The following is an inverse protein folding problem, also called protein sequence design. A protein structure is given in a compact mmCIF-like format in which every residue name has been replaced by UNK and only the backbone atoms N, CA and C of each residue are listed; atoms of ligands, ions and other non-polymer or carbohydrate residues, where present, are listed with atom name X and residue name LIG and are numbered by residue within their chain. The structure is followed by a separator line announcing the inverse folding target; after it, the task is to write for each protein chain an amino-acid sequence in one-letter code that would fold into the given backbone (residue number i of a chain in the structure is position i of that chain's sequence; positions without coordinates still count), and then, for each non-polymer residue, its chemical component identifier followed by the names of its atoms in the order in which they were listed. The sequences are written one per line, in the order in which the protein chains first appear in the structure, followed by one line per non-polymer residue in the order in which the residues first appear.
data_IF_416186360764
#
_entry.id   IF_416186360764
#
_cell.length_a   1.000
_cell.length_b   1.000
_cell.length_c   1.000
_cell.angle_alpha   90.00
_cell.angle_beta   90.00
_cell.angle_gamma   90.00
#
_symmetry.space_group_name_H-M   'P 1'
#
loop_
_entity.id
_entity.type
_entity.pdbx_description
1 polymer ?
#
# COMPACT_ATOMS: atom_id res chain seq x y z
N UNK A 1 -2.95 18.11 -6.66
CA UNK A 1 -2.95 17.89 -5.52
C UNK A 1 -4.07 17.18 -4.54
N UNK A 2 -4.24 16.18 -4.08
CA UNK A 2 -5.93 15.98 -2.92
C UNK A 2 -5.71 16.95 -1.61
N UNK A 3 -6.94 17.86 -1.29
CA UNK A 3 -6.80 18.09 0.08
C UNK A 3 -6.84 17.35 0.99
N UNK A 4 -6.97 15.93 0.78
CA UNK A 4 -6.86 14.84 2.30
C UNK A 4 -4.66 14.90 2.10
N UNK A 5 -4.05 15.17 1.27
CA UNK A 5 -2.70 14.81 1.36
C UNK A 5 -2.61 16.30 1.94
N UNK A 6 -3.04 17.37 1.52
CA UNK A 6 -2.11 18.60 1.95
C UNK A 6 -2.48 18.69 3.71
N UNK A 7 -4.03 18.08 3.64
CA UNK A 7 -4.64 18.32 5.26
C UNK A 7 -3.29 17.59 6.01
N UNK A 8 -3.31 16.79 5.74
CA UNK A 8 -2.81 15.30 6.32
C UNK A 8 -1.23 15.51 6.74
N UNK A 9 -0.16 16.33 5.57
CA UNK A 9 1.04 17.22 5.66
C UNK A 9 0.80 18.48 6.57
N UNK A 10 -0.06 19.07 6.82
CA UNK A 10 0.03 20.14 7.46
C UNK A 10 -0.19 19.71 9.27
N UNK A 11 -0.80 18.44 9.38
CA UNK A 11 -0.96 18.31 10.57
C UNK A 11 0.12 17.01 11.33
N UNK A 12 1.17 16.88 10.50
CA UNK A 12 1.64 15.85 11.27
C UNK A 12 2.89 16.26 12.38
N UNK A 13 2.76 15.10 13.16
CA UNK A 13 2.70 15.71 14.90
C UNK A 13 4.24 14.36 15.15
N UNK A 14 5.67 14.88 15.52
CA UNK A 14 6.39 14.38 15.56
C UNK A 14 6.73 12.98 15.42
N UNK A 15 7.59 12.81 14.12
CA UNK A 15 7.40 11.74 13.04
C UNK A 15 8.19 10.47 14.08
N UNK A 16 7.53 9.53 14.26
CA UNK A 16 8.16 8.10 14.91
C UNK A 16 8.50 7.17 13.95
N UNK A 17 9.59 6.95 13.55
CA UNK A 17 10.35 6.23 12.43
C UNK A 17 9.75 4.56 12.76
N UNK A 18 9.66 4.39 14.10
CA UNK A 18 9.67 3.09 14.72
C UNK A 18 8.20 2.60 14.47
N UNK A 19 7.22 3.56 14.56
CA UNK A 19 6.26 3.26 14.00
C UNK A 19 5.83 3.15 12.97
N UNK A 20 7.10 3.72 11.87
CA UNK A 20 6.72 3.64 10.59
C UNK A 20 6.81 2.52 9.85
N UNK A 21 8.21 2.20 10.54
CA UNK A 21 8.96 0.90 10.20
C UNK A 21 8.07 -0.73 10.93
N UNK A 22 7.28 -0.35 11.71
CA UNK A 22 5.79 -1.39 12.35
C UNK A 22 5.19 -2.19 11.17
N UNK A 23 4.38 -0.81 10.54
CA UNK A 23 3.43 -0.50 9.89
C UNK A 23 3.86 -0.15 8.27
N UNK A 24 5.30 -0.61 8.03
CA UNK A 24 5.94 -0.90 6.96
C UNK A 24 4.61 -2.04 5.49
N UNK A 25 4.73 -1.40 4.38
CA UNK A 25 3.75 -2.45 3.70
C UNK A 25 2.03 -2.48 4.10
N UNK A 26 1.73 -2.12 5.51
CA UNK A 26 0.81 -1.98 5.74
C UNK A 26 -0.73 -1.11 5.16
N UNK A 27 -1.68 -1.46 4.82
CA UNK A 27 -3.22 -0.53 4.23
C UNK A 27 -3.06 0.17 5.86
N UNK A 28 -3.61 1.24 5.98
CA UNK A 28 -4.08 1.78 7.33
C UNK A 28 -5.38 2.64 7.13
N UNK A 29 -6.85 2.29 7.73
CA UNK A 29 -7.67 3.17 7.58
C UNK A 29 -7.83 4.48 8.20
N UNK A 30 -7.85 5.44 8.41
CA UNK A 30 -8.52 6.56 9.65
C UNK A 30 -10.07 6.22 9.87
N UNK A 31 -9.75 5.92 11.09
CA UNK A 31 -10.96 5.61 11.97
C UNK A 31 -11.94 6.70 12.12
N UNK A 32 -11.26 7.71 12.52
CA UNK A 32 -11.72 9.25 13.62
C UNK A 32 -12.19 10.15 12.14
N UNK A 33 -12.03 9.70 10.99
CA UNK A 33 -12.24 10.86 9.82
C UNK A 33 -13.41 10.73 8.91
N UNK A 34 -12.87 9.91 7.84
CA UNK A 34 -13.61 9.94 6.57
C UNK A 34 -13.58 8.72 6.34
N UNK A 35 -13.00 7.59 7.03
CA UNK A 35 -12.23 5.97 6.21
C UNK A 35 -10.79 6.48 5.12
N UNK A 36 -10.53 7.88 5.03
CA UNK A 36 -9.30 7.92 4.41
C UNK A 36 -8.34 6.46 4.42
N UNK A 37 -7.91 6.00 3.11
CA UNK A 37 -7.41 4.82 3.10
C UNK A 37 -5.63 5.34 2.72
N UNK A 38 -5.04 4.73 3.99
CA UNK A 38 -3.35 5.23 3.14
C UNK A 38 -2.42 4.12 3.30
N UNK A 39 -1.18 4.15 2.15
CA UNK A 39 -0.51 2.76 2.31
C UNK A 39 0.85 3.20 3.00
N UNK A 40 1.66 1.95 3.79
CA UNK A 40 2.76 2.59 4.05
C UNK A 40 3.56 1.81 3.14
N UNK A 41 4.44 2.43 2.08
CA UNK A 41 5.63 2.08 1.53
C UNK A 41 6.87 1.31 2.10
N UNK A 42 6.72 0.45 1.57
CA UNK A 42 8.10 -0.64 2.15
C UNK A 42 9.61 0.04 1.99
N UNK A 43 9.67 1.19 0.92
CA UNK A 43 10.84 0.84 0.83
C UNK A 43 11.44 2.80 1.40
N UNK A 44 10.65 3.39 1.82
CA UNK A 44 10.79 4.87 2.65
C UNK A 44 10.24 4.75 3.77
N UNK A 45 8.78 4.21 4.06
CA UNK A 45 8.35 4.18 5.22
C UNK A 45 7.48 5.16 5.24
N UNK A 46 7.13 5.70 4.27
CA UNK A 46 6.04 6.97 4.16
C UNK A 46 4.68 6.42 3.63
N UNK A 47 3.95 7.09 4.02
CA UNK A 47 2.49 6.69 4.05
C UNK A 47 1.56 7.90 2.65
N UNK A 48 1.38 7.25 1.63
CA UNK A 48 0.75 7.36 0.23
C UNK A 48 -0.61 7.13 0.12
N UNK A 49 -1.44 8.27 0.07
CA UNK A 49 -3.07 8.50 0.30
C UNK A 49 -3.23 7.19 -0.63
N UNK A 50 -4.26 6.50 -0.55
CA UNK A 50 -4.97 5.52 -1.91
C UNK A 50 -6.12 6.19 -2.38
N UNK A 51 -6.95 7.11 -1.87
CA UNK A 51 -7.83 7.75 -2.38
C UNK A 51 -9.13 7.47 -3.50
N UNK A 52 -9.42 7.92 -4.48
CA UNK A 52 -9.91 7.20 -5.17
C UNK A 52 -9.31 5.89 -6.04
N UNK A 53 -10.31 5.45 -7.00
CA UNK A 53 -9.88 4.35 -8.10
C UNK A 53 -8.79 5.10 -8.73
N UNK A 54 -8.77 5.98 -9.27
CA UNK A 54 -8.12 7.32 -10.50
C UNK A 54 -6.72 7.32 -9.31
N UNK A 55 -6.85 7.85 -8.28
CA UNK A 55 -5.54 8.20 -7.69
C UNK A 55 -4.65 7.16 -7.61
N UNK A 56 -5.01 6.08 -6.75
CA UNK A 56 -4.91 4.72 -6.36
C UNK A 56 -3.68 3.96 -7.39
N UNK A 57 -3.90 4.01 -8.73
CA UNK A 57 -3.13 3.45 -10.14
C UNK A 57 -1.98 4.51 -9.75
N UNK A 58 -2.04 5.57 -10.22
CA UNK A 58 0.09 6.12 -10.47
C UNK A 58 0.08 5.68 -8.81
N UNK A 59 -0.35 5.83 -7.57
CA UNK A 59 0.52 4.60 -6.70
C UNK A 59 1.20 3.96 -6.68
N UNK A 60 0.19 2.90 -6.93
CA UNK A 60 0.79 1.49 -7.01
C UNK A 60 1.68 1.68 -8.48
N UNK A 61 1.52 2.05 -9.22
CA UNK A 61 1.91 2.36 -10.74
C UNK A 61 3.87 2.39 -10.42
N UNK A 62 4.20 3.97 -9.67
CA UNK A 62 5.23 4.10 -9.64
C UNK A 62 5.56 3.33 -7.91
N UNK A 63 5.35 3.18 -7.63
CA UNK A 63 5.48 2.43 -5.88
C UNK A 63 5.95 0.84 -6.28
N UNK A 64 5.21 0.07 -7.40
CA UNK A 64 5.21 -1.33 -7.39
C UNK A 64 6.40 -1.75 -8.04
N UNK A 65 6.72 -2.98 -7.95
CA UNK A 65 7.61 -3.95 -8.17
C UNK A 65 7.02 -4.64 -9.35
N UNK A 66 8.23 -5.33 -10.73
CA UNK A 66 7.71 -6.33 -11.60
C UNK A 66 7.82 -7.41 -11.44
N UNK A 67 7.79 -8.28 -11.64
CA UNK A 67 8.17 -9.32 -11.64
C UNK A 67 7.39 -10.57 -12.64
N UNK A 68 8.22 -11.63 -13.16
CA UNK A 68 7.77 -12.33 -14.27
C UNK A 68 6.66 -13.04 -13.62
N UNK A 69 5.84 -13.52 -14.73
CA UNK A 69 5.00 -14.24 -14.95
C UNK A 69 4.93 -16.10 -14.40
N UNK A 70 6.30 -16.52 -14.30
CA UNK A 70 6.78 -17.50 -13.48
C UNK A 70 7.03 -17.52 -12.12
N UNK A 71 7.27 -16.29 -12.02
CA UNK A 71 7.64 -16.05 -10.35
C UNK A 71 6.71 -15.67 -9.93
N UNK A 72 5.04 -14.91 -9.57
CA UNK A 72 3.91 -15.01 -9.64
C UNK A 72 3.52 -16.25 -9.75
N UNK A 73 3.60 -17.06 -10.67
CA UNK A 73 2.75 -18.25 -10.82
C UNK A 73 3.52 -19.11 -9.41
N UNK A 74 4.91 -19.15 -9.34
CA UNK A 74 5.53 -20.23 -8.22
C UNK A 74 5.44 -19.27 -6.69
N UNK A 75 4.99 -18.31 -6.47
CA UNK A 75 5.09 -17.64 -5.51
C UNK A 75 3.23 -17.80 -4.90
N UNK A 76 2.31 -17.27 -5.98
CA UNK A 76 0.61 -17.40 -5.86
C UNK A 76 0.26 -19.02 -5.73
N UNK A 77 0.57 -19.70 -6.26
CA UNK A 77 -0.19 -21.02 -6.37
C UNK A 77 0.77 -21.92 -5.91
N UNK A 78 1.92 -22.37 -6.43
CA UNK A 78 2.63 -23.18 -5.86
C UNK A 78 2.81 -23.34 -4.75
N UNK A 79 3.86 -22.46 -3.80
CA UNK A 79 4.40 -22.45 -2.79
C UNK A 79 3.28 -21.19 -1.65
N UNK A 80 2.31 -20.87 -2.35
CA UNK A 80 0.94 -20.03 -1.54
C UNK A 80 1.75 -19.03 -0.55
N UNK A 81 3.15 -18.67 -0.52
CA UNK A 81 3.15 -17.60 -0.05
C UNK A 81 4.50 -16.80 -0.92
N UNK A 82 4.55 -15.52 -1.02
CA UNK A 82 5.16 -14.78 -1.45
C UNK A 82 6.91 -14.61 -0.15
N UNK A 83 8.16 -14.30 -0.96
CA UNK A 83 9.02 -14.22 -0.18
C UNK A 83 9.35 -13.16 0.54
N UNK A 84 9.49 -13.16 2.14
CA UNK A 84 9.99 -11.55 2.90
C UNK A 84 10.23 -10.20 2.01
N UNK A 85 11.21 -10.29 1.37
CA UNK A 85 11.52 -8.85 0.62
C UNK A 85 10.02 -8.26 -0.41
N UNK A 86 9.43 -9.02 -0.73
CA UNK A 86 8.13 -8.76 -1.23
C UNK A 86 6.73 -8.44 -0.25
N UNK A 87 7.19 -8.18 0.99
CA UNK A 87 6.42 -8.11 1.94
C UNK A 87 5.57 -6.46 2.19
N UNK A 88 4.24 -6.47 1.68
CA UNK A 88 4.19 -4.97 1.77
C UNK A 88 4.03 -4.57 0.46
N UNK A 89 5.03 -4.95 -0.67
CA UNK A 89 4.96 -4.49 -2.11
C UNK A 89 3.62 -4.63 -2.90
N UNK A 90 3.19 -3.69 -3.65
CA UNK A 90 2.65 -4.00 -5.11
C UNK A 90 3.31 -4.54 -5.69
N UNK A 91 3.66 -6.00 -6.77
CA UNK A 91 4.01 -6.67 -7.61
C UNK A 91 2.94 -6.83 -9.19
N UNK A 92 3.62 -6.31 -9.57
CA UNK A 92 2.94 -6.68 -10.84
C UNK A 92 3.63 -7.32 -11.92
N UNK A 93 2.82 -7.94 -12.83
CA UNK A 93 3.19 -9.10 -13.87
C UNK A 93 3.60 -8.13 -15.32
N UNK A 94 5.03 -8.69 -14.96
CA UNK A 94 5.68 -7.63 -16.07
C UNK A 94 4.96 -8.92 -17.66
N UNK A 95 4.80 -9.66 -17.83
CA UNK A 95 3.72 -10.06 -19.06
C UNK A 95 2.54 -9.97 -19.54
N UNK A 96 1.98 -9.75 -18.39
CA UNK A 96 0.25 -9.42 -18.33
C UNK A 96 0.18 -7.65 -17.87
N UNK A 97 0.14 -6.53 -18.83
CA UNK A 97 -0.39 -5.17 -18.19
C UNK A 97 -1.76 -5.43 -17.37
N UNK A 98 -1.33 -4.62 -16.02
CA UNK A 98 -2.64 -4.09 -14.87
C UNK A 98 -2.98 -5.54 -14.02
N UNK A 99 -2.53 -6.73 -14.30
CA UNK A 99 -2.13 -7.62 -13.61
C UNK A 99 -1.58 -7.51 -12.28
N UNK A 100 -2.17 -7.60 -10.73
CA UNK A 100 -0.76 -7.06 -9.86
C UNK A 100 -1.34 -8.07 -8.45
N UNK A 101 -0.56 -7.82 -7.63
CA UNK A 101 -0.75 -9.00 -6.62
C UNK A 101 -0.47 -7.94 -5.04
N UNK A 102 -1.43 -7.57 -4.54
CA UNK A 102 -0.73 -6.61 -2.81
C UNK A 102 -0.17 -7.95 -2.11
N UNK A 103 0.95 -7.50 -1.66
CA UNK A 103 1.25 -8.89 -1.04
C UNK A 103 1.60 -8.24 0.71
N UNK A 104 0.63 -9.11 1.44
CA UNK A 104 0.12 -8.46 2.75
C UNK A 104 1.72 -8.86 3.65
N UNK A 105 2.08 -7.64 4.40
CA UNK A 105 2.75 -8.56 5.34
C UNK A 105 2.96 -9.71 6.49
N UNK A 106 1.37 -9.17 7.14
CA UNK A 106 0.70 -10.69 7.92
C UNK A 106 1.26 -11.96 7.70
N UNK A 107 1.02 -12.50 6.53
CA UNK A 107 0.54 -13.61 5.59
C UNK A 107 1.33 -13.78 4.49
N UNK A 108 2.16 -13.00 4.11
CA UNK A 108 2.67 -13.30 3.05
C UNK A 108 1.81 -13.86 1.83
N UNK A 109 1.14 -13.87 1.49
CA UNK A 109 -0.59 -13.92 0.62
C UNK A 109 -0.28 -12.30 -0.31
N UNK A 110 -0.41 -13.07 -1.42
CA UNK A 110 -0.80 -12.16 -2.63
C UNK A 110 -2.67 -11.85 -2.79
N UNK A 111 -3.15 -10.39 -2.80
CA UNK A 111 -4.04 -10.03 -3.20
C UNK A 111 -4.26 -9.68 -4.43
N UNK A 112 -5.23 -10.55 -5.11
CA UNK A 112 -4.85 -9.99 -6.93
C UNK A 112 -6.17 -8.58 -6.90
N UNK A 113 -5.22 -8.17 -7.92
CA UNK A 113 -5.98 -6.89 -8.20
C UNK A 113 -5.88 -6.92 -10.08
N UNK A 114 -7.13 -6.53 -11.10
CA UNK A 114 -6.87 -6.32 -12.23
C UNK A 114 -6.80 -4.72 -13.06
N UNK A 115 -7.45 -4.16 -11.92
CA UNK A 115 -8.43 -2.40 -12.26
C UNK A 115 -7.77 -1.82 -10.52
N UNK A 116 -7.89 -0.70 -11.08
CA UNK A 116 -7.83 0.52 -10.19
C UNK A 116 -9.20 0.23 -8.52
N UNK A 117 -10.34 0.21 -9.43
CA UNK A 117 -11.41 -0.01 -8.30
C UNK A 117 -11.17 -1.59 -7.59
N UNK A 118 -10.95 -2.43 -7.80
CA UNK A 118 -10.01 -3.67 -7.59
C UNK A 118 -9.20 -3.63 -6.68
N UNK A 119 -8.04 -2.71 -7.13
CA UNK A 119 -6.83 -2.50 -6.12
C UNK A 119 -7.50 -1.95 -5.29
N UNK A 120 -7.86 -0.95 -5.13
CA UNK A 120 -8.72 -0.15 -3.84
C UNK A 120 -9.53 -0.96 -2.98
N UNK A 121 -10.53 -1.99 -3.45
CA UNK A 121 -11.13 -2.99 -2.33
C UNK A 121 -9.84 -3.82 -2.16
N UNK A 122 -9.62 -4.99 -2.78
CA UNK A 122 -8.29 -5.33 -2.54
C UNK A 122 -7.67 -5.13 -1.01
N UNK A 123 -6.60 -3.92 -1.16
CA UNK A 123 -6.12 -2.78 -0.11
C UNK A 123 -7.07 -2.99 1.20
N UNK A 124 -7.67 -2.21 0.92
CA UNK A 124 -8.83 -1.58 2.09
C UNK A 124 -9.41 -2.56 2.78
N UNK A 125 -10.04 -3.86 2.51
CA UNK A 125 -10.59 -4.83 2.84
C UNK A 125 -9.75 -5.78 3.65
N UNK A 126 -8.20 -5.49 3.56
CA UNK A 126 -6.81 -5.68 4.04
C UNK A 126 -6.47 -4.69 5.46
N UNK A 127 -6.55 -3.37 5.06
CA UNK A 127 -6.35 -2.30 6.06
C UNK A 127 -7.00 -2.50 7.72
N UNK A 128 -5.75 -1.94 8.07
CA UNK A 128 -5.85 -1.78 9.81
C UNK A 128 -6.22 -0.38 10.04
N UNK A 129 -7.40 -0.21 10.89
CA UNK A 129 -7.96 0.74 11.56
C UNK A 129 -6.44 1.26 12.56
N UNK A 130 -6.62 2.79 12.45
CA UNK A 130 -5.38 3.99 12.85
C UNK A 130 -6.13 4.81 12.99
N UNK A 131 -5.92 5.43 14.47
CA UNK A 131 -5.86 7.11 14.75
C UNK A 131 -5.16 8.22 14.41
N UNK A 132 -5.63 9.09 14.23
CA UNK A 132 -5.43 10.56 13.68
C UNK A 132 -4.07 10.39 14.58
N UNK A 133 -3.80 10.54 15.39
CA UNK A 133 -3.03 10.57 16.39
C UNK A 133 -1.31 9.89 15.90
N UNK A 134 -1.46 8.57 15.74
CA UNK A 134 -0.58 7.82 15.32
C UNK A 134 -0.43 7.95 13.56
N UNK A 135 -1.43 8.19 12.90
CA UNK A 135 -1.15 8.22 11.72
C UNK A 135 -0.24 9.63 11.17
N UNK A 136 -0.56 10.48 11.94
CA UNK A 136 0.27 11.55 11.83
C UNK A 136 1.58 11.82 12.49
N UNK A 137 2.31 10.68 12.91
CA UNK A 137 3.69 10.11 13.19
C UNK A 137 4.03 9.88 12.04
N UNK A 138 3.46 9.40 10.63
CA UNK A 138 3.99 8.90 9.47
C UNK A 138 4.39 9.80 8.86
N UNK A 139 6.15 10.03 8.18
CA UNK A 139 5.79 11.40 7.12
C UNK A 139 4.54 10.67 5.80
N UNK A 140 4.25 11.96 5.24
CA UNK A 140 3.04 11.85 3.93
C UNK A 140 4.44 11.96 2.82
N UNK A 141 4.03 10.49 1.85
CA UNK A 141 5.10 10.54 0.75
C UNK A 141 4.21 11.52 -0.66
N UNK A 142 4.78 11.73 -1.15
CA UNK A 142 4.57 12.19 -2.51
C UNK A 142 4.91 11.77 -3.82
N UNK A 143 4.41 11.63 -5.01
CA UNK A 143 4.90 11.23 -6.29
C UNK A 143 5.30 12.52 -7.29
N UNK A 144 5.94 12.32 -7.79
CA UNK A 144 6.75 13.33 -8.67
C UNK A 144 5.60 13.58 -9.72
#
# INVERSE_FOLDING_TARGET
YSAVVSREKTNLSGIDPALAERLSGAVLLQVESRGEAWYVYPKDKKKYYLGSADYIYNVLEELGKELSNDALVEYQYFKKEFPDELLGFVVWDSDIKGEAYYVKPNNKLGYFFSDPDMALRAMTEQGLGISNKDLRKIEVGELE
#
